data_IF_353790907557
#
_entry.id   IF_353790907557
#
_cell.length_a   1.000
_cell.length_b   1.000
_cell.length_c   1.000
_cell.angle_alpha   90.00
_cell.angle_beta   90.00
_cell.angle_gamma   90.00
#
_symmetry.space_group_name_H-M   'P 1'
#
loop_
_entity.id
_entity.type
_entity.pdbx_description
1 polymer ?
#
# COMPACT_ATOMS: atom_id res chain seq x y z
N UNK A 1 28.04 18.38 -30.41
CA UNK A 1 27.56 16.77 -29.74
C UNK A 1 26.98 16.62 -28.33
N UNK A 2 27.83 17.46 -27.14
CA UNK A 2 27.82 17.86 -26.09
C UNK A 2 26.59 18.41 -25.56
N UNK A 3 26.16 19.78 -26.79
CA UNK A 3 24.81 19.88 -25.77
C UNK A 3 23.59 19.44 -26.12
N UNK A 4 23.78 18.23 -27.54
CA UNK A 4 22.66 17.77 -27.64
C UNK A 4 22.17 16.45 -26.70
N UNK A 5 23.19 15.83 -25.99
CA UNK A 5 23.26 14.45 -25.21
C UNK A 5 23.18 15.52 -23.93
N UNK A 6 23.56 16.53 -23.47
CA UNK A 6 22.69 17.64 -22.42
C UNK A 6 21.26 17.81 -22.06
N UNK A 7 20.89 18.28 -23.33
CA UNK A 7 19.37 18.18 -23.21
C UNK A 7 18.36 17.37 -23.18
N UNK A 8 19.34 16.37 -24.18
CA UNK A 8 18.39 14.82 -24.00
C UNK A 8 18.37 14.25 -22.51
N UNK A 9 19.54 14.43 -21.71
CA UNK A 9 19.85 13.82 -20.31
C UNK A 9 18.89 14.98 -19.69
N UNK A 10 18.49 16.07 -20.04
CA UNK A 10 17.84 17.02 -18.72
C UNK A 10 16.32 16.58 -19.23
N UNK A 11 15.80 16.09 -20.36
CA UNK A 11 14.75 15.97 -20.52
C UNK A 11 14.53 14.26 -20.10
N UNK A 12 14.84 13.60 -20.14
CA UNK A 12 15.00 12.04 -19.91
C UNK A 12 14.42 12.70 -18.07
N UNK A 13 15.37 13.08 -17.55
CA UNK A 13 15.64 13.28 -15.64
C UNK A 13 14.25 14.38 -15.51
N UNK A 14 13.70 15.28 -16.16
CA UNK A 14 12.31 15.89 -16.29
C UNK A 14 11.00 14.84 -16.65
N UNK A 15 10.77 14.01 -17.39
CA UNK A 15 9.96 13.09 -17.50
C UNK A 15 10.12 12.29 -16.67
N UNK A 16 11.46 11.31 -15.90
CA UNK A 16 11.57 10.65 -14.72
C UNK A 16 10.90 11.35 -13.63
N UNK A 17 11.16 12.80 -13.37
CA UNK A 17 10.91 13.15 -12.04
C UNK A 17 9.30 13.16 -12.52
N UNK A 18 8.75 13.81 -13.42
CA UNK A 18 6.99 13.76 -13.56
C UNK A 18 6.60 12.50 -13.55
N UNK A 19 7.03 11.57 -13.88
CA UNK A 19 6.50 10.10 -13.71
C UNK A 19 7.03 9.55 -12.09
N UNK A 20 7.87 9.91 -11.33
CA UNK A 20 7.96 9.73 -10.21
C UNK A 20 6.94 10.53 -9.11
N UNK A 21 6.37 12.02 -9.88
CA UNK A 21 5.51 12.43 -9.38
C UNK A 21 4.17 12.08 -9.19
N UNK A 22 3.40 11.57 -10.13
CA UNK A 22 2.15 10.41 -10.65
C UNK A 22 2.34 9.50 -9.85
N UNK A 23 3.12 8.90 -9.80
CA UNK A 23 3.47 7.22 -9.28
C UNK A 23 3.22 7.26 -7.69
N UNK A 24 4.04 9.05 -7.19
CA UNK A 24 3.81 8.92 -5.50
C UNK A 24 2.60 9.63 -5.25
N UNK A 25 1.64 10.34 -5.88
CA UNK A 25 0.47 10.64 -5.47
C UNK A 25 -0.64 9.38 -5.80
N UNK A 26 -0.33 8.32 -6.65
CA UNK A 26 -1.11 7.21 -6.84
C UNK A 26 -0.78 6.50 -5.86
N UNK A 27 0.21 6.50 -5.15
CA UNK A 27 0.61 5.68 -4.24
C UNK A 27 -0.16 6.00 -2.49
N UNK A 28 -0.61 7.22 -2.93
CA UNK A 28 -1.03 8.12 -1.78
C UNK A 28 -2.74 8.10 -1.91
N UNK A 29 -2.75 8.18 -2.89
CA UNK A 29 -4.56 7.68 -2.87
C UNK A 29 -5.02 6.16 -2.33
N UNK A 30 -3.64 5.03 -3.46
CA UNK A 30 -3.78 4.08 -2.82
C UNK A 30 -3.91 3.90 -1.38
N UNK A 31 -2.86 4.49 -0.33
CA UNK A 31 -2.67 3.97 1.00
C UNK A 31 -4.18 4.86 1.67
N UNK A 32 -5.10 6.19 1.13
CA UNK A 32 -5.82 6.46 1.64
C UNK A 32 -7.48 5.58 1.32
N UNK A 33 -7.17 4.94 0.38
CA UNK A 33 -7.91 3.29 0.06
C UNK A 33 -7.70 2.19 1.36
N UNK A 34 -6.40 1.66 1.50
CA UNK A 34 -6.35 0.62 2.80
C UNK A 34 -6.67 1.43 3.93
N UNK A 35 -6.46 2.67 3.90
CA UNK A 35 -6.98 3.01 5.05
C UNK A 35 -8.52 2.93 6.04
N UNK A 36 -9.17 2.90 4.47
CA UNK A 36 -10.48 3.26 4.73
C UNK A 36 -11.19 2.10 4.85
N UNK A 37 -10.51 1.51 3.98
CA UNK A 37 -11.20 -0.26 3.83
C UNK A 37 -11.34 -0.67 5.37
N UNK A 38 -9.70 -0.46 6.09
CA UNK A 38 -9.62 -0.88 7.50
C UNK A 38 -10.43 -0.43 7.74
N UNK A 39 -10.76 0.87 8.31
CA UNK A 39 -11.40 1.62 8.71
C UNK A 39 -13.09 0.88 9.13
N UNK A 40 -13.48 0.92 8.00
CA UNK A 40 -14.99 0.30 7.22
C UNK A 40 -15.10 -1.15 8.34
N UNK A 41 -13.82 -2.38 7.94
CA UNK A 41 -13.62 -3.46 8.21
C UNK A 41 -13.95 -3.45 9.91
N UNK A 42 -12.97 -2.35 10.93
CA UNK A 42 -13.26 -2.16 12.31
C UNK A 42 -14.38 -1.88 12.31
N UNK A 43 -15.29 -0.71 11.70
CA UNK A 43 -16.33 -0.68 12.32
C UNK A 43 -17.98 -1.48 12.32
N UNK A 44 -17.92 -2.48 10.99
CA UNK A 44 -18.44 -3.46 10.47
C UNK A 44 -18.01 -4.92 12.20
N UNK A 45 -16.84 -5.25 12.18
CA UNK A 45 -16.77 -5.95 13.12
C UNK A 45 -16.40 -5.64 14.36
N UNK A 46 -17.22 -4.46 15.24
CA UNK A 46 -17.03 -3.68 16.11
C UNK A 46 -17.27 -4.31 17.38
N UNK A 47 -18.63 -5.56 17.29
CA UNK A 47 -18.84 -5.96 18.08
C UNK A 47 -18.17 -7.43 18.56
N UNK A 48 -17.60 -7.77 17.74
CA UNK A 48 -16.19 -8.98 17.87
C UNK A 48 -15.33 -8.19 18.41
N UNK A 49 -14.92 -6.99 18.20
CA UNK A 49 -13.10 -6.60 18.98
C UNK A 49 -13.94 -6.62 20.19
N UNK A 50 -15.50 -6.13 20.50
CA UNK A 50 -15.75 -5.88 21.94
C UNK A 50 -15.98 -7.39 22.41
N UNK A 51 -16.12 -8.05 22.00
CA UNK A 51 -16.22 -9.41 22.83
C UNK A 51 -14.68 -10.04 23.08
N UNK A 52 -14.01 -9.84 22.29
CA UNK A 52 -12.67 -10.38 22.42
C UNK A 52 -11.98 -9.98 23.03
N UNK A 53 -12.45 -8.28 23.61
CA UNK A 53 -11.38 -7.47 24.68
C UNK A 53 -11.84 -7.89 25.96
N UNK A 54 -13.59 -8.05 26.13
CA UNK A 54 -13.94 -8.16 27.04
C UNK A 54 -13.54 -9.87 27.97
N UNK A 55 -13.13 -10.93 26.74
CA UNK A 55 -12.61 -11.83 27.30
C UNK A 55 -11.35 -11.73 27.81
N UNK A 56 -10.74 -10.45 27.79
CA UNK A 56 -9.04 -10.27 28.19
C UNK A 56 -8.07 -10.17 27.06
N UNK A 57 -8.45 -10.20 25.78
CA UNK A 57 -7.58 -9.61 24.70
C UNK A 57 -6.91 -7.84 25.17
N UNK A 58 -5.75 -8.18 24.57
CA UNK A 58 -5.04 -6.74 25.06
C UNK A 58 -5.36 -6.01 23.69
N UNK A 59 -5.18 -4.27 24.21
CA UNK A 59 -5.08 -3.72 22.83
C UNK A 59 -3.89 -3.92 22.07
N UNK A 60 -2.66 -4.79 22.71
CA UNK A 60 -1.83 -4.92 21.59
C UNK A 60 -2.11 -6.05 20.43
N UNK A 61 -2.94 -6.70 20.64
CA UNK A 61 -3.46 -7.88 20.14
C UNK A 61 -4.30 -7.29 18.73
N UNK A 62 -5.18 -6.88 18.85
CA UNK A 62 -6.35 -6.01 18.43
C UNK A 62 -5.20 -5.22 16.96
N UNK A 63 -4.61 -4.20 17.87
CA UNK A 63 -3.26 -3.50 17.40
C UNK A 63 -2.56 -4.90 16.23
N UNK A 64 -2.08 -5.50 16.47
CA UNK A 64 -1.30 -6.16 15.60
C UNK A 64 -2.41 -7.10 14.64
N UNK A 65 -3.21 -7.76 15.34
CA UNK A 65 -4.39 -8.38 13.98
C UNK A 65 -4.81 -7.10 12.79
N UNK A 66 -5.38 -6.05 13.15
CA UNK A 66 -5.48 -5.26 11.88
C UNK A 66 -3.80 -4.77 11.44
N UNK A 67 -2.94 -4.50 12.30
CA UNK A 67 -1.76 -4.01 11.27
C UNK A 67 -1.02 -5.15 10.31
N UNK A 68 -1.44 -6.55 10.75
CA UNK A 68 -1.41 -7.51 9.84
C UNK A 68 -2.00 -7.86 8.97
N UNK A 69 -3.61 -7.35 8.88
CA UNK A 69 -4.48 -7.41 7.71
C UNK A 69 -4.51 -6.20 6.98
N UNK A 70 -3.52 -4.89 7.10
CA UNK A 70 -3.47 -3.82 6.44
C UNK A 70 -2.24 -4.47 5.41
N UNK A 71 -1.51 -4.47 6.05
CA UNK A 71 -0.03 -4.87 5.65
C UNK A 71 0.29 -6.35 4.98
N UNK A 72 -0.66 -7.14 4.86
CA UNK A 72 -1.00 -8.24 3.80
C UNK A 72 -1.89 -7.64 2.65
N UNK A 73 -3.13 -6.75 2.99
CA UNK A 73 -3.59 -6.35 1.93
C UNK A 73 -2.10 -5.57 0.69
N UNK A 74 -1.75 -4.73 1.38
CA UNK A 74 -0.54 -4.57 0.62
C UNK A 74 0.59 -5.31 -0.27
N UNK A 75 0.86 -6.15 0.66
CA UNK A 75 1.56 -6.79 0.42
C UNK A 75 1.08 -7.51 -1.06
N UNK A 76 -0.10 -7.91 -0.89
CA UNK A 76 -1.16 -8.82 -1.58
C UNK A 76 -0.94 -8.37 -3.13
N UNK A 77 -1.31 -7.04 -3.21
CA UNK A 77 -1.53 -5.72 -3.81
C UNK A 77 0.02 -5.55 -4.59
N UNK A 78 0.91 -5.17 -3.91
CA UNK A 78 2.50 -5.26 -4.70
C UNK A 78 2.31 -6.35 -5.46
N UNK A 79 2.29 -7.42 -4.53
CA UNK A 79 2.86 -8.86 -5.64
C UNK A 79 1.78 -8.77 -6.92
N UNK A 80 0.50 -8.57 -6.54
CA UNK A 80 -0.35 -8.42 -8.29
C UNK A 80 0.65 -7.34 -8.79
N UNK A 81 1.07 -6.39 -8.23
CA UNK A 81 1.03 -4.95 -9.22
C UNK A 81 2.24 -5.34 -10.23
N UNK A 82 3.28 -6.19 -9.15
CA UNK A 82 4.91 -6.61 -9.83
C UNK A 82 4.16 -7.40 -11.00
N UNK A 83 3.64 -8.56 -10.80
CA UNK A 83 3.07 -9.48 -11.58
C UNK A 83 2.61 -8.88 -12.94
N UNK A 84 1.76 -7.65 -13.09
CA UNK A 84 0.81 -6.79 -13.88
C UNK A 84 1.74 -6.38 -14.86
N UNK A 85 2.32 -5.75 -14.25
CA UNK A 85 3.63 -4.60 -14.25
C UNK A 85 4.86 -5.56 -14.98
N UNK A 86 5.01 -6.46 -14.74
CA UNK A 86 5.87 -7.95 -16.09
C UNK A 86 5.12 -8.00 -17.07
N UNK A 87 3.97 -8.37 -17.32
CA UNK A 87 3.12 -9.24 -18.06
C UNK A 87 3.13 -7.36 -19.15
N UNK A 88 3.02 -6.55 -18.50
CA UNK A 88 2.56 -4.68 -19.29
C UNK A 88 3.95 -4.82 -20.22
N UNK A 89 5.52 -4.97 -19.44
CA UNK A 89 6.38 -4.76 -19.87
C UNK A 89 6.78 -5.85 -21.01
N UNK A 90 6.51 -6.89 -20.90
CA UNK A 90 6.92 -8.46 -21.82
C UNK A 90 6.05 -7.68 -23.19
N UNK A 91 4.41 -7.45 -23.05
CA UNK A 91 3.54 -6.76 -24.35
C UNK A 91 4.19 -5.84 -25.09
N UNK A 92 4.43 -4.76 -24.57
CA UNK A 92 5.33 -3.86 -25.08
C UNK A 92 6.61 -3.91 -25.84
N UNK A 93 7.45 -4.83 -25.53
CA UNK A 93 8.94 -5.56 -25.85
C UNK A 93 8.23 -6.37 -27.53
N UNK A 94 6.52 -6.90 -27.31
CA UNK A 94 6.31 -7.84 -28.73
C UNK A 94 5.50 -6.77 -29.94
N UNK A 95 4.75 -5.48 -29.26
CA UNK A 95 3.54 -4.91 -29.76
C UNK A 95 4.63 -3.80 -30.42
N UNK A 96 5.38 -3.10 -29.77
CA UNK A 96 6.10 -1.99 -30.06
C UNK A 96 7.66 -1.94 -29.87
N UNK A 97 8.48 -2.99 -30.13
CA UNK A 97 9.55 -3.46 -29.84
C UNK A 97 10.78 -2.56 -29.21
N UNK A 98 10.51 -2.06 -28.09
CA UNK A 98 10.58 -1.40 -26.80
C UNK A 98 11.49 -2.05 -26.04
N UNK A 99 12.88 -1.63 -25.87
CA UNK A 99 13.51 -2.39 -25.12
C UNK A 99 13.33 -2.06 -23.57
N UNK A 100 12.45 -2.92 -22.69
CA UNK A 100 11.91 -2.42 -21.12
C UNK A 100 13.21 -3.22 -20.40
N UNK A 101 13.52 -2.66 -19.62
CA UNK A 101 14.98 -3.26 -18.59
C UNK A 101 13.77 -3.13 -17.31
N UNK A 102 13.37 -4.83 -17.24
CA UNK A 102 12.86 -4.21 -15.00
C UNK A 102 14.33 -4.62 -14.66
N UNK A 103 14.34 -3.81 -13.41
CA UNK A 103 15.69 -4.00 -13.00
C UNK A 103 15.41 -4.42 -11.31
N UNK A 104 16.24 -5.62 -10.80
CA UNK A 104 15.82 -6.05 -9.47
C UNK A 104 15.69 -4.62 -8.43
N UNK A 105 16.74 -4.30 -8.55
CA UNK A 105 16.54 -3.09 -7.39
C UNK A 105 15.43 -2.18 -7.85
N UNK A 106 14.82 -2.13 -9.02
CA UNK A 106 12.98 -1.32 -8.99
C UNK A 106 12.06 -1.88 -7.81
N UNK A 107 12.62 -3.62 -8.02
CA UNK A 107 11.33 -4.54 -7.42
C UNK A 107 11.74 -4.42 -6.44
N UNK A 108 12.94 -4.63 -5.97
CA UNK A 108 12.92 -4.54 -4.25
C UNK A 108 12.39 -3.69 -3.57
N UNK A 109 12.76 -2.29 -4.16
CA UNK A 109 12.24 -0.91 -3.92
C UNK A 109 10.68 -0.44 -3.62
N UNK A 110 9.86 -1.38 -4.50
CA UNK A 110 8.89 -1.26 -5.08
C UNK A 110 7.87 -2.32 -4.06
N UNK A 111 8.60 -3.27 -3.39
CA UNK A 111 8.71 -4.05 -2.20
C UNK A 111 8.34 -3.87 -1.23
N UNK A 112 9.21 -2.84 -0.53
CA UNK A 112 9.56 -2.58 0.39
C UNK A 112 8.76 -1.43 0.67
N UNK A 113 8.68 -0.32 -0.41
CA UNK A 113 7.55 0.67 -0.36
C UNK A 113 6.22 0.14 0.19
N UNK A 114 5.61 -0.40 -1.04
CA UNK A 114 4.36 -1.35 -0.61
C UNK A 114 4.01 -1.85 0.90
N UNK A 115 5.19 -2.51 1.07
CA UNK A 115 5.12 -2.28 2.70
C UNK A 115 4.75 -1.71 3.86
N UNK A 116 6.11 -0.33 3.52
CA UNK A 116 5.76 0.30 4.61
C UNK A 116 4.45 1.29 3.96
N UNK A 117 3.70 1.52 2.90
CA UNK A 117 2.30 2.15 2.81
C UNK A 117 1.32 1.22 3.21
N UNK A 118 1.50 0.32 3.07
CA UNK A 118 0.23 -0.90 4.40
C UNK A 118 0.95 -0.90 5.70
N UNK A 119 1.91 -0.08 6.29
CA UNK A 119 1.97 -0.55 7.99
C UNK A 119 1.49 1.26 8.15
N UNK A 120 1.93 2.20 7.16
CA UNK A 120 1.67 3.75 7.74
C UNK A 120 0.32 4.03 7.50
N UNK A 121 -0.62 3.60 6.45
CA UNK A 121 -1.54 4.18 6.59
C UNK A 121 -2.95 2.80 7.23
N UNK A 122 -2.34 1.66 7.87
CA UNK A 122 -2.83 0.76 8.91
C UNK A 122 -2.77 1.00 10.49
N UNK A 123 -1.86 2.04 10.81
CA UNK A 123 -1.44 2.18 11.96
C UNK A 123 -2.43 3.15 12.61
N UNK A 124 -3.04 3.88 12.13
CA UNK A 124 -4.37 4.61 12.85
C UNK A 124 -5.40 4.13 12.63
N UNK A 125 -6.17 3.23 11.71
CA UNK A 125 -6.92 2.56 11.85
C UNK A 125 -7.26 1.58 12.88
N UNK A 126 -5.99 0.64 12.67
CA UNK A 126 -5.80 -0.18 13.73
C UNK A 126 -5.40 0.22 15.16
N UNK A 127 -5.02 1.22 15.66
CA UNK A 127 -5.34 2.25 17.03
C UNK A 127 -6.60 2.31 17.18
N UNK A 128 -7.69 2.82 16.85
CA UNK A 128 -8.77 2.67 16.69
C UNK A 128 -9.56 1.74 17.06
N UNK A 129 -9.20 0.77 16.35
CA UNK A 129 -9.75 -0.61 16.89
C UNK A 129 -9.25 -0.99 18.00
N UNK A 130 -7.77 -0.49 18.44
CA UNK A 130 -7.28 -1.04 19.75
C UNK A 130 -8.01 -0.56 20.75
N UNK A 131 -8.56 0.86 20.85
CA UNK A 131 -8.86 1.80 21.77
C UNK A 131 -10.36 2.15 21.62
N UNK A 132 -11.37 0.82 21.39
CA UNK A 132 -12.61 0.20 21.16
C UNK A 132 -12.72 -0.37 22.70
N UNK A 133 -14.22 0.69 23.41
CA UNK A 133 -14.41 0.37 25.60
C UNK A 133 -15.39 -1.12 24.42
N UNK A 134 -15.02 -2.26 25.56
CA UNK A 134 -15.99 -3.15 25.42
C UNK A 134 -17.69 -3.18 25.59
N UNK A 135 -17.70 -1.88 26.52
CA UNK A 135 -18.73 -1.83 26.76
C UNK A 135 -20.03 -0.60 25.88
N UNK A 136 -19.12 -0.25 25.22
CA UNK A 136 -20.02 0.89 24.18
C UNK A 136 -20.15 -0.19 22.80
N UNK A 137 -18.70 -1.38 22.55
CA UNK A 137 -19.04 -2.30 21.46
C UNK A 137 -20.38 -3.29 21.74
N UNK A 138 -20.78 -3.65 23.18
CA UNK A 138 -21.35 -4.55 23.38
C UNK A 138 -22.94 -3.54 23.11
N UNK A 139 -23.17 -2.97 23.00
CA UNK A 139 -24.19 -1.50 23.42
C UNK A 139 -24.54 -0.98 22.31
N UNK A 140 -23.62 -1.32 21.39
CA UNK A 140 -24.24 -1.28 19.39
C UNK A 140 -25.23 -2.24 19.28
N UNK A 141 -26.15 -1.97 19.50
CA UNK A 141 -28.06 -3.10 19.77
C UNK A 141 -28.51 -3.35 21.09
#
# INVERSE_FOLDING_TARGET
MSDIRKTLEATTKTMSLLLGAIAAISLLVGGIGIMNITLVSVTERTREIGLRKAIGAKDTDILVQFLCESTLMSLIGGVLGICIGFVIALSMLIFADWTVKVSISSILLATIFSFAVGIVFGIWPAHQASKLNPIEALRYE
#
